data_IF_150419491777
#
_entry.id   IF_150419491777
#
_cell.length_a   1.000
_cell.length_b   1.000
_cell.length_c   1.000
_cell.angle_alpha   90.00
_cell.angle_beta   90.00
_cell.angle_gamma   90.00
#
_symmetry.space_group_name_H-M   'P 1'
#
loop_
_entity.id
_entity.type
_entity.pdbx_description
1 polymer ?
#
# COMPACT_ATOMS: atom_id res chain seq x y z
N UNK A 1 10.52 -20.62 -15.07
CA UNK A 1 9.70 -19.73 -13.53
C UNK A 1 8.41 -19.13 -14.07
N UNK A 2 7.68 -19.38 -12.96
CA UNK A 2 6.48 -19.39 -12.95
C UNK A 2 6.21 -17.65 -12.73
N UNK A 3 5.71 -16.37 -14.22
CA UNK A 3 5.97 -15.39 -14.05
C UNK A 3 5.04 -14.94 -13.14
N UNK A 4 4.52 -14.76 -12.12
CA UNK A 4 3.60 -14.43 -10.92
C UNK A 4 3.72 -12.82 -11.26
N UNK A 5 2.53 -12.51 -11.93
CA UNK A 5 2.36 -11.06 -11.66
C UNK A 5 1.48 -10.19 -10.73
N UNK A 6 0.80 -10.97 -10.27
CA UNK A 6 -0.32 -11.02 -9.11
C UNK A 6 -0.41 -11.51 -7.87
N UNK A 7 -0.18 -11.02 -6.57
CA UNK A 7 -0.18 -11.77 -5.20
C UNK A 7 -1.57 -11.32 -4.73
N UNK A 8 -2.64 -12.51 -4.51
CA UNK A 8 -3.72 -12.72 -3.69
C UNK A 8 -3.39 -13.76 -2.19
N UNK A 9 -3.19 -12.68 -1.08
CA UNK A 9 -2.70 -13.67 0.35
C UNK A 9 -3.89 -12.82 1.14
N UNK A 10 -4.10 -14.60 1.71
CA UNK A 10 -5.41 -14.05 3.04
C UNK A 10 -4.80 -13.49 4.26
N UNK A 11 -3.26 -13.82 4.75
CA UNK A 11 -3.18 -13.64 5.69
C UNK A 11 -1.66 -13.53 5.61
N UNK A 12 -0.54 -12.46 6.59
CA UNK A 12 0.35 -12.34 6.49
C UNK A 12 0.88 -12.57 8.28
N UNK A 13 1.21 -13.03 9.14
CA UNK A 13 1.96 -12.82 10.48
C UNK A 13 3.39 -12.01 10.11
N UNK A 14 3.48 -10.93 10.54
CA UNK A 14 4.66 -9.91 11.08
C UNK A 14 4.35 -9.64 12.21
N UNK A 15 5.80 -10.29 12.88
CA UNK A 15 5.64 -9.80 14.60
C UNK A 15 5.62 -8.34 14.74
N UNK A 16 5.03 -7.59 14.94
CA UNK A 16 5.18 -5.93 15.11
C UNK A 16 6.32 -5.54 16.29
N UNK A 17 7.42 -6.22 16.70
CA UNK A 17 8.15 -6.22 17.00
C UNK A 17 9.08 -5.03 16.64
N UNK A 18 9.80 -3.72 17.12
CA UNK A 18 10.22 -2.61 16.22
C UNK A 18 11.76 -2.55 16.00
N UNK A 19 12.31 -3.58 16.12
CA UNK A 19 13.30 -3.86 16.25
C UNK A 19 13.68 -4.52 15.17
N UNK A 20 13.92 -4.34 13.80
CA UNK A 20 14.67 -4.47 12.48
C UNK A 20 14.37 -3.36 11.45
N UNK A 21 14.77 -2.41 11.30
CA UNK A 21 14.92 -1.74 9.84
C UNK A 21 15.92 -2.85 9.28
N UNK A 22 15.49 -3.71 8.63
CA UNK A 22 15.79 -4.33 7.12
C UNK A 22 17.34 -4.44 7.07
N UNK A 23 18.05 -4.83 8.21
CA UNK A 23 19.05 -6.17 7.65
C UNK A 23 19.29 -5.95 6.32
N UNK A 24 20.05 -5.76 5.14
CA UNK A 24 19.88 -6.18 3.87
C UNK A 24 20.47 -7.57 4.11
N UNK A 25 19.76 -8.34 4.15
CA UNK A 25 19.72 -10.20 3.89
C UNK A 25 20.10 -10.08 2.43
N UNK A 26 20.74 -11.44 2.35
CA UNK A 26 20.76 -11.58 0.52
C UNK A 26 19.36 -12.03 0.56
N UNK A 27 19.10 -12.51 1.22
CA UNK A 27 17.91 -13.22 0.66
C UNK A 27 16.87 -11.92 0.38
N UNK A 28 16.76 -10.92 1.16
CA UNK A 28 15.55 -9.65 0.97
C UNK A 28 16.05 -8.66 -0.38
N UNK A 29 17.52 -8.53 -1.12
CA UNK A 29 17.82 -8.02 -2.21
C UNK A 29 17.80 -8.98 -3.30
N UNK A 30 17.70 -10.55 -2.92
CA UNK A 30 17.24 -11.57 -4.07
C UNK A 30 16.04 -11.95 -4.76
N UNK A 31 15.19 -11.55 -3.15
CA UNK A 31 13.88 -11.46 -3.61
C UNK A 31 13.12 -9.85 -4.30
N UNK A 32 13.78 -8.86 -4.07
CA UNK A 32 13.49 -7.71 -4.10
C UNK A 32 14.05 -7.79 -5.56
N UNK A 33 14.79 -8.05 -5.80
CA UNK A 33 15.81 -8.10 -7.23
C UNK A 33 15.11 -8.41 -8.35
N UNK A 34 14.32 -9.73 -7.95
CA UNK A 34 13.43 -10.95 -8.74
C UNK A 34 12.24 -10.51 -9.29
N UNK A 35 11.48 -10.28 -8.17
CA UNK A 35 10.04 -9.89 -7.69
C UNK A 35 9.30 -8.89 -8.77
N UNK A 36 8.65 -9.72 -9.87
CA UNK A 36 7.60 -8.59 -10.76
C UNK A 36 6.05 -8.74 -10.63
N UNK A 37 5.92 -9.02 -9.52
CA UNK A 37 4.45 -8.45 -8.67
C UNK A 37 3.57 -6.86 -9.20
N UNK A 38 3.03 -7.07 -9.80
CA UNK A 38 2.19 -5.37 -10.21
C UNK A 38 1.28 -5.32 -9.37
N UNK A 39 0.63 -6.41 -8.63
CA UNK A 39 -0.60 -6.06 -8.18
C UNK A 39 -1.02 -7.15 -6.85
N UNK A 40 -1.11 -6.26 -5.94
CA UNK A 40 -0.80 -7.46 -4.69
C UNK A 40 -2.90 -6.72 -4.27
N UNK A 41 -3.49 -7.83 -3.62
CA UNK A 41 -4.70 -7.94 -3.10
C UNK A 41 -4.55 -8.47 -1.95
N UNK A 42 -4.90 -7.80 -0.74
CA UNK A 42 -5.19 -8.32 1.18
C UNK A 42 -6.29 -8.41 1.25
N UNK A 43 -7.35 -9.31 1.62
CA UNK A 43 -8.48 -9.00 2.43
C UNK A 43 -8.80 -8.93 3.83
N UNK A 44 -7.18 -8.73 4.11
CA UNK A 44 -7.40 -7.88 5.60
C UNK A 44 -6.83 -6.19 5.92
N UNK A 45 -6.91 -5.98 7.27
CA UNK A 45 -6.63 -4.74 7.70
C UNK A 45 -5.21 -4.11 8.14
N UNK A 46 -4.25 -3.87 7.46
CA UNK A 46 -2.92 -4.25 7.86
C UNK A 46 -2.84 -2.27 8.43
N UNK A 47 -1.30 -3.07 9.64
CA UNK A 47 -0.75 -1.96 10.04
C UNK A 47 0.20 -0.94 9.12
N UNK A 48 0.42 -0.47 9.39
CA UNK A 48 1.48 0.78 8.35
C UNK A 48 3.02 -0.08 8.32
N UNK A 49 3.31 -0.65 9.57
CA UNK A 49 4.54 -1.71 9.71
C UNK A 49 4.24 -2.57 8.62
N UNK A 50 3.11 -3.42 8.56
CA UNK A 50 3.06 -4.28 7.28
C UNK A 50 2.64 -4.03 5.80
N UNK A 51 2.47 -2.50 5.85
CA UNK A 51 2.32 -2.12 4.73
C UNK A 51 4.01 -1.64 3.90
N UNK A 52 5.03 -1.39 5.13
CA UNK A 52 6.34 -0.62 4.51
C UNK A 52 6.57 -2.06 4.20
N UNK A 53 6.67 -3.33 4.57
CA UNK A 53 7.16 -4.69 4.61
C UNK A 53 6.73 -5.03 3.45
N UNK A 54 5.78 -5.11 3.16
CA UNK A 54 5.05 -5.02 2.06
C UNK A 54 5.98 -4.79 0.21
N UNK A 55 5.62 -3.11 0.68
CA UNK A 55 5.79 -2.67 -0.45
C UNK A 55 7.49 -2.67 -0.35
N UNK A 56 8.24 -2.91 0.28
CA UNK A 56 9.65 -3.27 0.41
C UNK A 56 9.90 -4.51 -0.01
N UNK A 57 8.84 -5.48 -0.26
CA UNK A 57 9.33 -6.54 -0.88
C UNK A 57 8.63 -6.66 -2.36
N UNK A 58 8.21 -6.09 -2.75
CA UNK A 58 7.18 -5.98 -3.99
C UNK A 58 7.37 -4.31 -4.27
N UNK A 59 8.75 -3.87 -5.10
CA UNK A 59 9.27 -2.72 -5.39
C UNK A 59 8.54 -2.38 -6.66
N UNK A 60 8.18 -3.02 -7.43
CA UNK A 60 7.58 -3.25 -9.07
C UNK A 60 5.47 -3.04 -8.76
N UNK A 61 5.21 -2.83 -7.23
CA UNK A 61 3.84 -3.07 -7.27
C UNK A 61 2.73 -1.38 -7.92
N UNK A 62 2.68 -1.74 -8.77
CA UNK A 62 1.53 -0.71 -9.01
C UNK A 62 -0.01 -0.77 -8.62
N UNK A 63 -0.31 -1.42 -8.23
CA UNK A 63 -1.94 -1.96 -8.46
C UNK A 63 -1.58 -2.61 -6.70
N UNK A 64 -2.34 -1.79 -5.30
CA UNK A 64 -2.59 -2.04 -3.57
C UNK A 64 -3.84 -2.09 -4.02
N UNK A 65 -4.23 -3.77 -3.54
CA UNK A 65 -5.76 -3.81 -2.44
C UNK A 65 -5.98 -4.26 -1.35
N UNK A 66 -6.06 -3.20 -0.19
CA UNK A 66 -5.95 -3.72 1.60
C UNK A 66 -6.85 -2.99 2.04
N UNK A 67 -7.10 -3.76 3.01
CA UNK A 67 -8.01 -2.68 4.46
C UNK A 67 -6.89 -2.20 5.16
N UNK A 68 -7.81 -0.95 5.59
CA UNK A 68 -7.29 0.37 6.64
C UNK A 68 -7.99 0.93 7.39
N UNK A 69 -7.17 0.41 8.97
CA UNK A 69 -7.96 0.74 9.88
C UNK A 69 -7.97 2.56 9.77
N UNK A 70 -9.21 2.96 9.76
CA UNK A 70 -9.53 4.62 10.31
C UNK A 70 -8.55 5.32 10.80
N UNK A 71 -8.33 4.70 12.19
CA UNK A 71 -7.05 5.43 12.90
C UNK A 71 -5.74 5.75 12.19
N UNK A 72 -5.69 4.39 11.22
CA UNK A 72 -3.96 4.33 10.69
C UNK A 72 -4.21 5.20 8.88
N UNK A 73 -5.33 5.22 8.86
CA UNK A 73 -5.39 5.99 7.24
C UNK A 73 -4.75 7.43 6.70
N UNK A 74 -4.22 8.05 7.69
CA UNK A 74 -3.36 9.49 7.11
C UNK A 74 -2.26 9.22 7.13
N UNK A 75 -1.70 8.19 7.72
CA UNK A 75 -0.40 7.66 8.16
C UNK A 75 -0.19 6.95 6.96
N UNK A 76 -0.73 5.95 6.41
CA UNK A 76 -0.71 4.98 5.81
C UNK A 76 -0.57 5.78 4.08
N UNK A 77 -1.92 6.56 3.87
CA UNK A 77 -1.31 7.57 3.08
C UNK A 77 -0.59 8.34 2.54
N UNK A 78 0.33 9.12 3.94
CA UNK A 78 1.25 9.82 3.31
C UNK A 78 2.41 9.03 3.10
N UNK A 79 2.22 7.86 3.48
CA UNK A 79 3.41 7.09 3.53
C UNK A 79 3.38 6.37 1.74
N UNK A 80 1.87 5.66 1.11
CA UNK A 80 1.65 5.31 0.46
C UNK A 80 1.36 6.54 -1.02
N UNK A 81 1.78 7.32 -0.69
CA UNK A 81 1.67 9.01 -1.60
C UNK A 81 2.95 9.32 -1.70
N UNK A 82 3.80 9.42 -0.75
CA UNK A 82 5.19 9.79 -0.87
C UNK A 82 5.99 9.47 -1.94
N UNK A 83 5.95 9.78 -3.47
CA UNK A 83 7.50 9.48 -4.33
C UNK A 83 8.50 8.78 -3.91
N UNK A 84 9.00 8.63 -2.83
CA UNK A 84 10.05 8.26 -2.25
C UNK A 84 9.81 6.75 -1.44
N UNK A 85 8.52 6.45 -1.39
CA UNK A 85 8.16 5.07 -0.66
C UNK A 85 7.53 4.43 -1.87
N UNK A 86 7.00 5.00 -2.51
CA UNK A 86 5.91 3.45 -2.85
C UNK A 86 6.07 3.08 -4.75
N UNK A 87 7.30 4.52 -4.96
CA UNK A 87 7.92 3.47 -6.40
C UNK A 87 6.94 3.67 -7.59
N UNK A 88 6.53 2.41 -8.54
CA UNK A 88 5.72 2.09 -9.16
C UNK A 88 4.14 2.61 -8.87
N UNK A 89 3.70 2.43 -7.95
CA UNK A 89 2.34 2.49 -7.04
C UNK A 89 1.39 3.37 -7.86
N UNK A 90 0.90 3.45 -8.41
CA UNK A 90 -0.47 4.19 -8.99
C UNK A 90 -1.71 4.50 -8.69
N UNK A 91 -2.26 3.00 -8.12
CA UNK A 91 -4.14 2.17 -7.99
C UNK A 91 -3.30 2.12 -6.23
N UNK A 92 -4.91 2.78 -5.50
CA UNK A 92 -4.88 2.16 -4.50
C UNK A 92 -6.00 1.76 -4.66
N UNK A 93 -6.80 0.44 -3.52
CA UNK A 93 -8.42 0.76 -3.32
C UNK A 93 -8.10 0.13 -1.91
N UNK A 94 -9.03 0.58 -1.00
CA UNK A 94 -9.01 0.30 0.34
C UNK A 94 -10.61 -0.13 0.81
N UNK A 95 -10.51 -1.24 1.07
CA UNK A 95 -11.97 -1.11 1.88
C UNK A 95 -12.03 -1.84 3.14
N UNK A 96 -13.47 -1.42 3.51
CA UNK A 96 -13.77 -1.77 5.16
C UNK A 96 -13.88 0.30 5.61
N UNK A 97 -14.06 1.19 4.79
CA UNK A 97 -13.68 2.68 4.72
C UNK A 97 -14.83 3.19 4.96
N UNK A 98 -15.48 3.98 5.77
CA UNK A 98 -16.71 5.12 5.60
C UNK A 98 -16.41 5.95 4.37
N UNK A 99 -17.83 6.28 4.20
CA UNK A 99 -17.78 6.90 3.05
C UNK A 99 -16.96 8.90 3.20
N UNK A 100 -17.16 8.86 4.39
CA UNK A 100 -16.03 10.00 5.33
C UNK A 100 -15.04 10.63 4.79
N UNK A 101 -13.94 9.29 4.85
CA UNK A 101 -12.69 9.27 4.40
C UNK A 101 -12.58 9.48 2.99
N UNK A 102 -13.84 9.98 2.09
CA UNK A 102 -13.28 10.12 0.55
C UNK A 102 -12.50 11.70 0.44
N UNK A 103 -13.55 12.15 1.52
CA UNK A 103 -13.67 13.67 1.77
C UNK A 103 -11.86 13.92 2.50
N UNK A 104 -12.05 13.19 3.50
CA UNK A 104 -10.69 13.39 4.17
C UNK A 104 -9.61 12.80 3.57
N UNK A 105 -9.60 12.28 3.03
CA UNK A 105 -8.12 11.28 1.88
C UNK A 105 -8.53 12.79 0.78
N UNK A 106 -9.17 13.24 0.19
CA UNK A 106 -8.89 14.39 -0.19
C UNK A 106 -8.08 15.69 -0.04
N UNK A 107 -9.03 16.21 1.17
CA UNK A 107 -8.20 17.11 1.99
C UNK A 107 -7.11 16.81 2.12
N UNK A 108 -6.00 15.72 2.76
CA UNK A 108 -4.81 15.43 3.01
C UNK A 108 -3.88 15.55 1.46
N UNK A 109 -4.35 14.92 0.93
CA UNK A 109 -3.73 14.78 -0.94
C UNK A 109 -3.59 16.87 -0.91
N UNK A 110 -4.28 17.45 -1.05
CA UNK A 110 -4.77 18.88 -1.24
C UNK A 110 -3.70 19.42 -0.67
N UNK A 111 -3.93 19.71 1.02
CA UNK A 111 -3.15 20.22 1.92
C UNK A 111 -1.44 19.79 1.82
N UNK A 112 -1.34 18.18 1.86
CA UNK A 112 0.44 18.17 1.69
C UNK A 112 0.79 17.93 0.58
N UNK A 113 -0.25 18.17 -0.40
CA UNK A 113 0.64 18.33 -2.10
C UNK A 113 1.24 16.70 -2.22
N UNK A 114 0.75 15.74 -1.67
CA UNK A 114 1.35 14.51 -1.37
C UNK A 114 1.20 13.78 -3.73
N UNK A 115 0.23 14.49 -4.00
CA UNK A 115 0.39 13.59 -5.56
C UNK A 115 -0.51 14.60 -6.38
N UNK A 116 -0.24 15.01 -7.15
CA UNK A 116 -0.91 16.12 -8.31
C UNK A 116 -2.03 15.47 -9.22
N UNK A 117 -1.55 14.54 -10.15
CA UNK A 117 -3.08 14.39 -11.06
C UNK A 117 -3.73 13.38 -10.38
N UNK A 118 -4.79 13.46 -9.64
CA UNK A 118 -5.42 11.79 -9.21
C UNK A 118 -6.87 12.18 -9.17
N UNK A 119 -7.66 10.63 -9.25
CA UNK A 119 -9.01 10.34 -9.05
C UNK A 119 -9.20 9.58 -7.38
N UNK A 120 -9.86 10.42 -7.43
CA UNK A 120 -10.91 9.67 -5.60
C UNK A 120 -12.37 9.61 -5.94
N UNK A 121 -12.73 8.39 -5.86
CA UNK A 121 -13.89 7.72 -5.86
C UNK A 121 -14.12 6.83 -4.79
N UNK A 122 -15.69 6.75 -4.47
CA UNK A 122 -16.03 5.96 -3.28
C UNK A 122 -17.11 4.98 -3.91
N UNK A 123 -17.01 3.78 -4.26
CA UNK A 123 -17.70 2.72 -4.57
C UNK A 123 -17.94 1.74 -3.65
N UNK A 124 -19.38 1.34 -3.47
CA UNK A 124 -19.63 0.23 -3.21
C UNK A 124 -18.66 -0.21 -1.20
N UNK A 125 -18.72 0.59 -1.02
CA UNK A 125 -18.23 0.69 0.34
C UNK A 125 -16.49 0.66 0.76
N UNK A 126 -15.75 0.85 -0.65
CA UNK A 126 -14.30 0.58 -1.41
C UNK A 126 -14.27 2.24 -1.23
N UNK A 127 -13.00 2.69 -1.36
CA UNK A 127 -12.09 4.10 -1.59
C UNK A 127 -11.17 4.05 -2.47
N UNK A 128 -11.41 4.03 -3.73
CA UNK A 128 -10.21 4.10 -4.81
C UNK A 128 -9.65 5.79 -5.14
N UNK A 129 -8.21 4.99 -5.64
CA UNK A 129 -7.25 6.50 -5.98
C UNK A 129 -6.54 6.01 -6.88
N UNK A 130 -6.53 7.07 -7.90
CA UNK A 130 -5.53 6.45 -8.95
C UNK A 130 -4.86 7.97 -9.40
N UNK A 131 -3.26 7.67 -9.71
CA UNK A 131 -2.34 9.01 -9.87
C UNK A 131 -1.67 8.96 -10.60
#
# INVERSE_FOLDING_TARGET
MPNIHALKLGFISIDDREDTLTEQSQSFQYVYNRNMIKSIIVNEKYSLQKIKILIALCPHVEYLNIGIERKALARIMRFLLSQTNAGELFFLCTSGVPKSCRDEVQKLIQLEKLVRDYLIKFINGNLYLWW
#
